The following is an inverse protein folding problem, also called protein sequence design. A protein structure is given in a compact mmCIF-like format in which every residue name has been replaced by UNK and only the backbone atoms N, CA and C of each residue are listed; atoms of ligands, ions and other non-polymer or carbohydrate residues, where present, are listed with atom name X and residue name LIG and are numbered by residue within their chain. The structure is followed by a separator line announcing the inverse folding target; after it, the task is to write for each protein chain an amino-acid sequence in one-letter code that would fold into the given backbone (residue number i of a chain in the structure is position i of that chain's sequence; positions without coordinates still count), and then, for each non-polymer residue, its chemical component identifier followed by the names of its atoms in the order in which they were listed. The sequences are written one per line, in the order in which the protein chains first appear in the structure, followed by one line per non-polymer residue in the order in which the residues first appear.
data_IF_867003294299
#
_entry.id   IF_867003294299
#
_cell.length_a   1.000
_cell.length_b   1.000
_cell.length_c   1.000
_cell.angle_alpha   90.00
_cell.angle_beta   90.00
_cell.angle_gamma   90.00
#
_symmetry.space_group_name_H-M   'P 1'
#
loop_
_entity.id
_entity.type
_entity.pdbx_description
1 polymer ?
#
# COMPACT_ATOMS: atom_id res chain seq x y z
N UNK A 1 6.92 -14.24 -5.78
CA UNK A 1 5.97 -14.66 -4.93
C UNK A 1 5.14 -14.02 -4.41
N UNK A 2 3.97 -13.98 -4.22
CA UNK A 2 2.77 -13.02 -3.48
C UNK A 2 2.18 -12.57 -2.04
N UNK A 3 3.98 -13.07 -1.24
CA UNK A 3 3.38 -12.98 -0.06
C UNK A 3 4.20 -11.96 0.61
N UNK A 4 3.71 -10.62 0.44
CA UNK A 4 3.60 -9.43 1.16
C UNK A 4 4.99 -8.83 1.51
N UNK A 5 6.26 -9.23 1.55
CA UNK A 5 7.41 -8.83 1.24
C UNK A 5 8.24 -7.57 0.95
N UNK A 6 7.31 -7.06 0.34
CA UNK A 6 8.28 -6.17 -0.65
C UNK A 6 7.67 -4.54 -0.41
N UNK A 7 6.66 -4.52 0.57
CA UNK A 7 6.74 -2.90 0.82
C UNK A 7 7.19 -2.35 1.96
N UNK A 8 7.54 -1.15 1.85
CA UNK A 8 8.41 -0.79 2.77
C UNK A 8 7.93 1.24 2.78
N UNK A 9 8.24 1.99 3.82
CA UNK A 9 8.03 3.21 3.70
C UNK A 9 8.52 3.64 2.38
N UNK A 10 8.11 4.57 1.77
CA UNK A 10 8.88 5.55 0.51
C UNK A 10 8.31 4.57 -0.60
N UNK A 11 7.64 3.63 -0.39
CA UNK A 11 7.24 2.85 -1.94
C UNK A 11 5.91 3.57 -2.29
N UNK A 12 6.42 4.08 -3.91
CA UNK A 12 5.25 4.47 -4.49
C UNK A 12 4.06 3.52 -5.02
N UNK A 13 2.95 3.72 -4.85
CA UNK A 13 1.90 2.75 -4.71
C UNK A 13 0.48 3.78 -6.02
N UNK A 14 -0.14 2.61 -6.70
CA UNK A 14 -0.94 3.74 -7.26
C UNK A 14 -2.44 2.34 -7.25
N UNK A 15 -3.73 3.24 -7.09
CA UNK A 15 -4.89 2.87 -6.50
C UNK A 15 -6.14 2.77 -8.01
N UNK A 16 -6.83 2.31 -8.39
CA UNK A 16 -7.60 2.33 -8.83
C UNK A 16 -8.55 3.76 -9.02
N UNK A 17 -9.27 3.67 -7.27
CA UNK A 17 -9.80 4.69 -6.84
C UNK A 17 -9.66 5.87 -6.13
N UNK A 18 -8.22 5.46 -5.65
CA UNK A 18 -7.51 7.01 -4.83
C UNK A 18 -6.63 7.19 -5.01
N UNK A 19 -6.14 6.83 -6.82
CA UNK A 19 -4.57 7.25 -7.70
C UNK A 19 -3.25 7.06 -7.00
N UNK A 20 -2.20 7.72 -6.92
CA UNK A 20 -1.01 7.66 -6.72
C UNK A 20 -1.02 7.83 -5.41
N UNK A 21 0.32 7.67 -4.89
CA UNK A 21 0.36 7.45 -3.07
C UNK A 21 1.51 7.25 -2.89
N UNK A 22 2.09 7.29 -1.53
CA UNK A 22 3.49 6.55 -1.05
C UNK A 22 2.75 6.08 0.63
N UNK A 23 3.47 4.70 -0.02
CA UNK A 23 3.29 3.96 1.98
C UNK A 23 4.30 4.69 3.00
N UNK A 24 3.55 5.65 4.02
CA UNK A 24 3.85 5.95 5.30
C UNK A 24 4.48 4.63 6.06
N UNK A 25 3.78 4.07 6.41
CA UNK A 25 4.16 2.74 7.45
C UNK A 25 3.26 1.36 6.55
N UNK A 26 4.16 0.07 7.57
CA UNK A 26 3.91 -1.18 7.17
C UNK A 26 3.50 -1.67 8.48
N UNK A 27 2.76 -2.30 9.01
CA UNK A 27 2.70 -3.02 10.37
C UNK A 27 1.85 -4.66 9.85
N UNK A 28 2.43 -5.51 10.44
CA UNK A 28 2.15 -6.84 10.32
C UNK A 28 3.09 -7.19 9.21
N UNK A 29 2.60 -8.66 9.15
CA UNK A 29 3.23 -9.59 7.88
C UNK A 29 2.52 -10.89 7.55
N UNK A 30 2.69 -10.52 6.03
CA UNK A 30 2.45 -12.28 5.45
C UNK A 30 0.31 -11.41 5.22
N UNK A 31 -0.43 -12.32 5.58
CA UNK A 31 -1.79 -12.44 5.28
C UNK A 31 -2.17 -11.06 6.63
N UNK A 32 -1.10 -10.32 7.32
CA UNK A 32 -2.04 -9.66 8.55
C UNK A 32 -1.56 -8.30 7.87
N UNK A 33 -0.82 -8.15 7.01
CA UNK A 33 0.22 -7.38 6.65
C UNK A 33 -1.07 -5.83 5.69
N UNK A 34 -0.76 -4.57 6.70
CA UNK A 34 -1.73 -3.42 6.63
C UNK A 34 -0.69 -2.38 6.54
N UNK A 35 -0.52 -1.37 5.54
CA UNK A 35 0.18 -0.51 4.63
C UNK A 35 -0.93 0.67 5.25
N UNK A 36 -0.37 1.89 6.08
CA UNK A 36 -0.70 3.26 5.87
C UNK A 36 -0.18 3.73 4.51
N UNK A 37 -0.72 4.33 3.19
CA UNK A 37 -0.42 4.93 2.33
C UNK A 37 -1.26 6.16 2.33
N UNK A 38 -0.27 7.26 2.01
CA UNK A 38 -1.28 8.76 1.63
C UNK A 38 -1.19 9.11 0.06
N UNK A 39 -2.92 9.11 -0.38
CA UNK A 39 -2.87 8.89 -1.62
C UNK A 39 -3.16 10.71 -1.76
N UNK A 40 -2.56 11.44 -3.00
CA UNK A 40 -2.75 12.53 -3.15
C UNK A 40 -4.14 13.23 -3.00
N UNK A 41 -5.06 12.47 -3.51
CA UNK A 41 -6.68 13.11 -3.63
C UNK A 41 -7.43 12.22 -2.73
N UNK A 42 -7.09 11.08 -1.93
CA UNK A 42 -7.77 10.53 -1.14
C UNK A 42 -7.56 10.80 0.28
N UNK A 43 -6.20 10.81 0.52
CA UNK A 43 -5.39 11.36 1.85
C UNK A 43 -5.02 9.90 2.54
N UNK A 44 -5.08 10.45 3.81
CA UNK A 44 -4.30 8.45 4.66
C UNK A 44 -5.67 7.84 4.47
N UNK A 45 -4.95 6.25 4.06
CA UNK A 45 -5.92 5.58 4.04
C UNK A 45 -4.69 4.15 4.60
N UNK A 46 -5.86 3.55 5.50
CA UNK A 46 -5.36 1.97 6.19
C UNK A 46 -5.55 0.86 4.97
N UNK A 47 -4.85 -0.19 4.24
CA UNK A 47 -5.43 -1.02 3.42
C UNK A 47 -4.53 -2.35 3.83
N UNK A 48 -5.21 -3.21 3.25
CA UNK A 48 -4.50 -5.00 2.85
C UNK A 48 -4.38 -4.65 1.81
N UNK A 49 -3.08 -5.19 1.14
CA UNK A 49 -2.52 -5.00 -0.21
C UNK A 49 -3.04 -5.70 -1.09
N UNK A 50 -3.22 -6.92 -0.71
CA UNK A 50 -3.88 -8.41 -1.23
C UNK A 50 -5.12 -8.11 -1.71
N UNK A 51 -5.78 -7.35 -0.75
CA UNK A 51 -7.50 -6.73 -0.74
C UNK A 51 -7.76 -5.47 -1.43
N UNK A 52 -6.52 -4.81 -1.46
CA UNK A 52 -6.59 -3.25 -2.46
C UNK A 52 -6.05 -3.25 -3.46
N UNK A 53 -5.73 -4.43 -4.23
CA UNK A 53 -5.13 -5.09 -5.14
C UNK A 53 -4.20 -2.90 -5.91
N UNK A 54 -2.92 -3.34 -4.82
CA UNK A 54 -2.29 -1.94 -4.86
C UNK A 54 -1.62 -2.13 -6.23
N UNK A 55 -0.97 -1.84 -6.80
CA UNK A 55 -0.35 -1.40 -7.97
C UNK A 55 1.11 -0.69 -7.72
N UNK A 56 2.40 -1.79 -7.37
CA UNK A 56 3.63 -0.96 -7.10
C UNK A 56 4.15 -0.03 -8.30
N UNK A 57 4.61 1.04 -8.01
CA UNK A 57 5.14 1.86 -9.22
C UNK A 57 6.52 1.88 -9.11
N UNK A 58 7.28 1.41 -8.14
CA UNK A 58 9.05 1.58 -8.25
C UNK A 58 9.07 0.46 -6.45
#
# INVERSE_FOLDING_TARGET
DAAGTGWRPGDRVRHARFGPGVVLSTRGRGPSLKLIVFFDRAGRKTLIPTVAKLEKVS
#
